data_IF_877355975166
#
_entry.id   IF_877355975166
#
_cell.length_a   1.000
_cell.length_b   1.000
_cell.length_c   1.000
_cell.angle_alpha   90.00
_cell.angle_beta   90.00
_cell.angle_gamma   90.00
#
_symmetry.space_group_name_H-M   'P 1'
#
loop_
_entity.id
_entity.type
_entity.pdbx_description
1 polymer ?
#
# COMPACT_ATOMS: atom_id res chain seq x y z
N UNK A 1 -11.24 18.94 -12.91
CA UNK A 1 -9.86 17.72 -13.30
C UNK A 1 -10.94 16.34 -12.00
N UNK A 2 -11.24 15.08 -13.36
CA UNK A 2 -11.47 14.65 -12.47
C UNK A 2 -10.68 13.81 -11.82
N UNK A 3 -11.36 13.26 -10.56
CA UNK A 3 -10.61 12.72 -9.45
C UNK A 3 -10.82 10.91 -9.88
N UNK A 4 -9.30 10.79 -10.24
CA UNK A 4 -9.52 9.79 -10.71
C UNK A 4 -9.52 8.62 -9.06
N UNK A 5 -9.99 7.48 -9.41
CA UNK A 5 -9.80 6.89 -8.33
C UNK A 5 -8.39 6.36 -7.90
N UNK A 6 -7.63 5.76 -7.26
CA UNK A 6 -6.19 5.00 -7.41
C UNK A 6 -6.87 3.65 -7.48
N UNK A 7 -5.97 2.82 -8.09
CA UNK A 7 -6.42 1.19 -8.77
C UNK A 7 -5.35 0.45 -8.02
N UNK A 8 -4.64 0.89 -7.11
CA UNK A 8 -3.69 0.26 -5.84
C UNK A 8 -3.38 1.22 -4.97
N UNK A 9 -2.34 0.37 -4.13
CA UNK A 9 -1.86 1.52 -2.95
C UNK A 9 -0.31 0.21 -2.26
N UNK A 10 0.45 1.07 -2.20
CA UNK A 10 1.81 0.56 -2.03
C UNK A 10 2.10 1.05 -0.79
N UNK A 11 2.50 0.20 0.32
CA UNK A 11 2.46 0.27 1.64
C UNK A 11 4.12 0.51 2.00
N UNK A 12 4.62 1.92 2.37
CA UNK A 12 5.95 1.81 2.45
C UNK A 12 5.94 2.14 3.89
N UNK A 13 7.14 1.56 4.86
CA UNK A 13 7.56 1.04 6.31
C UNK A 13 8.29 2.45 6.39
N UNK A 14 8.38 3.04 7.88
CA UNK A 14 8.80 4.44 8.41
C UNK A 14 10.24 4.54 7.64
N UNK A 15 11.13 3.12 8.08
CA UNK A 15 12.49 3.28 7.26
C UNK A 15 12.73 3.31 5.63
N UNK A 16 11.64 3.33 4.61
CA UNK A 16 11.42 3.43 3.44
C UNK A 16 11.67 2.57 2.49
N UNK A 17 11.62 1.41 3.18
CA UNK A 17 11.12 -0.18 2.80
C UNK A 17 9.56 -0.02 1.61
N UNK A 18 9.63 -0.56 1.00
CA UNK A 18 8.21 -1.13 0.35
C UNK A 18 7.69 -2.21 1.51
N UNK A 19 7.09 -2.45 2.03
CA UNK A 19 6.21 -3.83 2.63
C UNK A 19 5.22 -4.66 2.34
N UNK A 20 4.36 -3.65 1.27
CA UNK A 20 2.77 -4.15 0.64
C UNK A 20 2.51 -3.21 -0.35
N UNK A 21 1.67 -3.96 -1.04
CA UNK A 21 1.26 -3.60 -2.33
C UNK A 21 0.01 -4.53 -2.28
N UNK A 22 -0.88 -3.72 -2.74
CA UNK A 22 -2.66 -4.29 -3.10
C UNK A 22 -3.21 -3.22 -4.32
N UNK A 23 -4.05 -4.35 -5.53
CA UNK A 23 -4.47 -4.14 -6.51
C UNK A 23 -5.90 -3.67 -5.88
N UNK A 24 -6.56 -2.60 -5.63
CA UNK A 24 -8.22 -2.48 -5.58
C UNK A 24 -8.89 -3.36 -6.76
N UNK A 25 -8.53 -3.22 -7.99
CA UNK A 25 -9.23 -4.23 -9.28
C UNK A 25 -9.23 -5.55 -8.64
N UNK A 26 -8.40 -6.37 -8.01
CA UNK A 26 -8.28 -7.38 -7.84
C UNK A 26 -8.63 -7.63 -6.31
N UNK A 27 -9.20 -7.02 -5.80
CA UNK A 27 -9.31 -7.58 -4.15
C UNK A 27 -10.16 -6.86 -4.15
N UNK A 28 -11.55 -7.70 -2.74
CA UNK A 28 -12.46 -6.94 -2.51
C UNK A 28 -12.40 -5.80 -1.20
N UNK A 29 -13.59 -4.98 -1.67
CA UNK A 29 -13.57 -3.70 -0.82
C UNK A 29 -12.87 -4.27 0.91
N UNK A 30 -14.26 -4.88 1.44
CA UNK A 30 -13.69 -5.15 2.43
C UNK A 30 -12.26 -5.47 3.05
N UNK A 31 -11.63 -6.41 2.56
CA UNK A 31 -10.32 -6.89 2.51
C UNK A 31 -9.14 -5.97 2.03
N UNK A 32 -9.58 -5.27 1.35
CA UNK A 32 -8.47 -3.86 0.90
C UNK A 32 -8.65 -2.37 1.95
N UNK A 33 -10.05 -2.64 2.63
CA UNK A 33 -9.77 -1.83 3.66
C UNK A 33 -9.56 -1.99 5.26
N UNK A 34 -9.91 -3.61 5.03
CA UNK A 34 -8.58 -4.16 6.33
C UNK A 34 -7.31 -4.27 6.34
N UNK A 35 -6.35 -4.68 5.29
CA UNK A 35 -5.41 -4.17 4.56
C UNK A 35 -4.71 -3.10 4.79
N UNK A 36 -5.50 -1.77 4.61
CA UNK A 36 -5.24 -0.35 4.20
C UNK A 36 -5.31 -0.08 5.79
N UNK A 37 -6.07 -0.67 6.31
CA UNK A 37 -6.39 0.28 7.88
C UNK A 37 -4.63 -0.37 9.02
N UNK A 38 -4.46 -1.85 8.24
CA UNK A 38 -3.46 -2.68 9.15
C UNK A 38 -2.06 -1.79 8.82
N UNK A 39 -2.11 -1.57 7.45
CA UNK A 39 -0.50 -0.57 6.97
C UNK A 39 -0.81 1.15 7.72
N UNK A 40 -1.63 1.38 7.94
CA UNK A 40 -1.93 2.64 8.58
C UNK A 40 -2.17 2.13 10.25
N UNK A 41 -2.15 1.22 10.83
CA UNK A 41 -1.82 1.26 12.02
C UNK A 41 -0.84 0.74 12.44
N UNK A 42 0.24 0.37 11.42
CA UNK A 42 1.72 -0.25 11.25
C UNK A 42 2.49 1.02 11.31
N UNK A 43 2.11 2.18 10.99
CA UNK A 43 2.56 3.49 11.04
C UNK A 43 3.26 3.57 9.34
N UNK A 44 2.79 2.90 8.53
CA UNK A 44 3.13 2.58 6.80
C UNK A 44 2.79 4.02 6.34
N UNK A 45 3.63 4.63 5.51
CA UNK A 45 2.94 5.38 4.36
C UNK A 45 2.10 4.40 3.15
N UNK A 46 1.11 4.99 3.41
CA UNK A 46 0.45 4.50 1.74
C UNK A 46 0.31 5.39 0.31
N UNK A 47 1.00 5.27 -0.68
CA UNK A 47 1.35 5.70 -2.12
C UNK A 47 0.41 5.31 -2.81
N UNK A 48 -0.75 5.76 -3.18
CA UNK A 48 -1.72 5.63 -4.41
C UNK A 48 -1.27 5.73 -5.52
N UNK A 49 -1.62 4.23 -6.02
CA UNK A 49 -1.42 4.05 -7.77
C UNK A 49 -2.73 4.30 -8.52
N UNK A 50 -1.89 5.00 -9.59
CA UNK A 50 -3.18 5.27 -10.92
C UNK A 50 -2.72 5.13 -12.17
N UNK A 51 -1.66 4.34 -12.19
CA UNK A 51 -1.15 3.89 -13.60
C UNK A 51 -1.98 2.59 -14.03
N UNK A 52 -2.18 2.32 -15.28
CA UNK A 52 -3.07 1.34 -15.53
C UNK A 52 -2.47 -0.13 -15.39
N UNK A 53 -0.88 -0.30 -15.17
CA UNK A 53 -0.04 -0.89 -14.69
C UNK A 53 1.18 -1.03 -14.16
N UNK A 54 1.36 -1.33 -12.84
CA UNK A 54 2.27 -0.69 -11.89
C UNK A 54 3.12 -1.83 -11.08
N UNK A 55 4.33 -1.82 -10.57
CA UNK A 55 5.19 -2.63 -9.96
C UNK A 55 5.84 -2.63 -8.84
N UNK A 56 5.52 -3.29 -7.72
CA UNK A 56 5.86 -2.90 -6.15
C UNK A 56 6.92 -3.81 -5.82
N UNK A 57 8.09 -3.33 -5.60
CA UNK A 57 9.07 -4.37 -4.93
C UNK A 57 8.85 -4.92 -3.67
N UNK A 58 8.59 -5.99 -3.10
CA UNK A 58 8.17 -5.77 -1.67
C UNK A 58 9.19 -6.71 -0.87
N UNK A 59 9.63 -5.85 0.13
CA UNK A 59 10.83 -6.33 1.01
C UNK A 59 10.30 -6.33 2.58
N UNK A 60 11.51 -7.06 3.29
CA UNK A 60 11.07 -7.37 4.64
C UNK A 60 11.23 -5.75 5.34
N UNK A 61 10.51 -5.25 6.05
CA UNK A 61 10.68 -4.15 7.23
C UNK A 61 11.88 -4.28 7.48
N UNK A 62 13.11 -2.95 7.56
CA UNK A 62 14.27 -2.94 8.03
C UNK A 62 14.01 -2.28 9.31
N UNK A 63 13.11 -1.95 9.61
CA UNK A 63 13.25 -0.76 11.64
C UNK A 63 13.71 -1.65 12.46
N UNK A 64 14.74 -1.28 12.85
CA UNK A 64 15.75 -1.65 14.33
C UNK A 64 14.12 -1.64 15.52
N UNK A 65 13.67 -2.91 15.42
CA UNK A 65 13.21 -3.26 16.56
C UNK A 65 13.78 -2.85 18.13
N UNK A 66 12.85 -1.61 18.55
CA UNK A 66 12.89 -0.86 19.28
C UNK A 66 13.14 -1.38 21.23
#
# INVERSE_FOLDING_TARGET
MPKYKPNGYVAVCQCGVTVGAIDLNRTDLKESGRILGRWIADGCELKPQFAGTWQANISSCQCEDN
#
